data_IF_037790086715
#
_entry.id   IF_037790086715
#
_cell.length_a   1.000
_cell.length_b   1.000
_cell.length_c   1.000
_cell.angle_alpha   90.00
_cell.angle_beta   90.00
_cell.angle_gamma   90.00
#
_symmetry.space_group_name_H-M   'P 1'
#
loop_
_entity.id
_entity.type
_entity.pdbx_description
1 polymer ?
#
# COMPACT_ATOMS: atom_id res chain seq x y z
N UNK A 1 19.77 16.32 23.96
CA UNK A 1 19.29 15.97 22.78
C UNK A 1 18.61 14.59 23.20
N UNK A 2 17.18 14.62 23.03
CA UNK A 2 16.68 13.69 24.06
C UNK A 2 16.18 12.17 23.55
N UNK A 3 16.65 11.14 23.93
CA UNK A 3 16.98 9.92 23.31
C UNK A 3 15.74 9.10 23.87
N UNK A 4 14.35 9.82 23.84
CA UNK A 4 13.10 9.59 23.83
C UNK A 4 12.83 10.10 22.24
N UNK A 5 12.93 11.55 21.61
CA UNK A 5 13.08 11.45 20.36
C UNK A 5 13.97 10.64 19.21
N UNK A 6 14.81 10.08 19.70
CA UNK A 6 15.24 9.31 18.97
C UNK A 6 14.71 7.93 18.36
N UNK A 7 14.57 7.24 19.97
CA UNK A 7 13.16 6.47 19.84
C UNK A 7 12.32 6.64 19.54
N UNK A 8 11.22 7.64 19.42
CA UNK A 8 10.22 8.19 18.39
C UNK A 8 10.52 8.35 16.68
N UNK A 9 11.64 8.48 16.47
CA UNK A 9 11.96 8.68 15.17
C UNK A 9 12.23 7.11 14.56
N UNK A 10 12.85 6.02 15.44
CA UNK A 10 13.38 4.66 15.22
C UNK A 10 11.59 3.74 15.03
N UNK A 11 10.91 4.06 15.73
CA UNK A 11 9.09 3.44 16.24
C UNK A 11 8.88 3.66 14.64
N UNK A 12 8.88 5.41 14.59
CA UNK A 12 7.76 5.51 13.57
C UNK A 12 8.02 5.00 12.16
N UNK A 13 9.68 5.51 11.96
CA UNK A 13 10.47 4.69 10.85
C UNK A 13 9.91 3.19 10.70
N UNK A 14 10.08 2.39 11.86
CA UNK A 14 9.94 0.88 11.81
C UNK A 14 8.60 0.20 11.58
N UNK A 15 7.54 1.52 12.17
CA UNK A 15 6.02 1.31 12.22
C UNK A 15 5.85 1.36 10.42
N UNK A 16 6.03 2.77 10.33
CA UNK A 16 6.64 2.69 9.02
C UNK A 16 6.86 2.20 7.54
N UNK A 17 7.90 1.36 7.74
CA UNK A 17 8.31 0.52 6.86
C UNK A 17 7.61 -0.75 7.01
N UNK A 18 6.89 -1.43 8.25
CA UNK A 18 6.40 -2.53 8.55
C UNK A 18 5.14 -2.78 8.11
N UNK A 19 4.20 -1.44 8.00
CA UNK A 19 2.68 -1.08 7.69
C UNK A 19 3.24 -0.79 6.44
N UNK A 20 3.87 -0.24 5.73
CA UNK A 20 4.15 -0.06 4.19
C UNK A 20 4.79 -1.66 3.50
N UNK A 21 5.46 -2.38 3.99
CA UNK A 21 5.78 -3.90 3.04
C UNK A 21 4.60 -4.90 3.73
N UNK A 22 4.09 -4.70 5.00
CA UNK A 22 3.41 -5.62 5.67
C UNK A 22 1.57 -5.19 4.82
N UNK A 23 1.41 -4.00 4.88
CA UNK A 23 0.23 -3.92 4.45
C UNK A 23 0.13 -4.23 2.67
N UNK A 24 1.44 -3.95 2.09
CA UNK A 24 1.40 -4.50 0.65
C UNK A 24 1.27 -5.63 0.67
N UNK A 25 2.26 -5.90 1.19
CA UNK A 25 2.17 -7.78 0.91
C UNK A 25 0.70 -8.21 1.17
N UNK A 26 0.06 -7.93 2.68
CA UNK A 26 -1.79 -8.62 2.93
C UNK A 26 -2.29 -8.07 1.91
N UNK A 27 -2.64 -7.05 1.43
CA UNK A 27 -3.32 -6.52 0.22
C UNK A 27 -3.24 -7.34 -1.12
N UNK A 28 -2.00 -7.40 -1.82
CA UNK A 28 -1.39 -8.17 -2.49
C UNK A 28 -1.60 -9.68 -2.23
N UNK A 29 -1.49 -10.31 -1.29
CA UNK A 29 -1.92 -12.21 -0.62
C UNK A 29 -3.43 -11.98 -0.71
N UNK A 30 -4.65 -10.87 -0.10
CA UNK A 30 -5.72 -11.40 -0.06
C UNK A 30 -6.72 -10.70 -1.82
N UNK A 31 -5.83 -9.94 -2.15
CA UNK A 31 -6.29 -9.37 -3.96
C UNK A 31 -5.93 -10.54 -4.66
N UNK A 32 -5.15 -11.77 -4.58
CA UNK A 32 -4.43 -13.04 -4.68
C UNK A 32 -5.33 -14.02 -4.35
N UNK A 33 -6.31 -13.84 -3.39
CA UNK A 33 -6.87 -15.23 -2.39
C UNK A 33 -5.66 -16.44 -2.30
N UNK A 34 -4.59 -16.00 -1.66
CA UNK A 34 -3.33 -16.91 -2.07
C UNK A 34 -2.97 -17.51 -2.49
N UNK A 35 -2.92 -17.56 -3.87
CA UNK A 35 -2.38 -17.78 -4.88
C UNK A 35 -1.11 -17.74 -5.52
N UNK A 36 -0.14 -18.35 -5.38
CA UNK A 36 1.55 -17.39 -5.96
C UNK A 36 1.39 -16.91 -7.50
N UNK A 37 2.01 -15.98 -7.30
CA UNK A 37 2.23 -14.93 -8.24
C UNK A 37 2.68 -15.98 -9.63
N UNK A 38 3.24 -17.39 -9.74
CA UNK A 38 3.45 -17.71 -10.27
C UNK A 38 2.35 -18.77 -11.21
N UNK A 39 1.21 -19.10 -10.50
CA UNK A 39 0.27 -19.86 -10.66
C UNK A 39 -0.96 -18.73 -11.52
N UNK A 40 -0.58 -17.48 -11.66
CA UNK A 40 -1.95 -16.25 -11.79
C UNK A 40 -2.08 -16.65 -13.20
N UNK A 41 -3.17 -17.61 -13.69
CA UNK A 41 -3.78 -17.53 -15.21
C UNK A 41 -3.45 -16.03 -15.61
N UNK A 42 -3.01 -16.21 -17.22
CA UNK A 42 -3.09 -14.98 -18.23
C UNK A 42 -4.42 -13.88 -17.72
N UNK A 43 -5.48 -14.59 -17.00
CA UNK A 43 -6.94 -13.68 -17.38
C UNK A 43 -6.75 -13.26 -16.08
N UNK A 44 -5.85 -14.18 -14.78
CA UNK A 44 -5.90 -13.33 -13.96
C UNK A 44 -4.87 -12.33 -13.51
N UNK A 45 -3.85 -12.13 -14.39
CA UNK A 45 -3.34 -10.96 -14.43
C UNK A 45 -3.93 -9.95 -15.21
N UNK A 46 -4.57 -10.38 -16.10
CA UNK A 46 -5.35 -8.76 -16.38
C UNK A 46 -6.43 -7.88 -15.49
N UNK A 47 -7.04 -8.72 -15.37
CA UNK A 47 -7.68 -8.84 -13.86
C UNK A 47 -6.91 -7.47 -12.86
N UNK A 48 -6.10 -8.46 -12.32
CA UNK A 48 -4.87 -7.73 -11.23
C UNK A 48 -4.31 -6.39 -11.88
N UNK A 49 -4.33 -6.32 -13.58
CA UNK A 49 -3.39 -4.83 -13.70
C UNK A 49 -4.68 -3.67 -13.84
N UNK A 50 -5.90 -4.40 -14.33
CA UNK A 50 -7.04 -3.43 -14.50
C UNK A 50 -7.27 -2.75 -13.10
N UNK A 51 -7.20 -3.72 -11.60
CA UNK A 51 -7.11 -3.49 -10.07
C UNK A 51 -6.47 -2.67 -9.98
N UNK A 52 -5.15 -2.70 -10.49
CA UNK A 52 -3.94 -1.43 -10.25
C UNK A 52 -4.47 -0.43 -10.27
N UNK A 53 -4.87 -0.52 -11.84
CA UNK A 53 -5.50 1.08 -12.76
C UNK A 53 -6.34 1.70 -12.00
N UNK A 54 -7.39 0.95 -11.58
CA UNK A 54 -8.54 1.53 -10.48
C UNK A 54 -8.00 2.19 -9.09
N UNK A 55 -7.36 1.40 -8.44
CA UNK A 55 -6.63 1.62 -7.53
C UNK A 55 -5.94 2.87 -7.64
N UNK A 56 -4.96 2.96 -8.77
CA UNK A 56 -3.95 4.11 -8.82
C UNK A 56 -5.18 5.81 -9.68
N UNK A 57 -6.01 5.51 -10.03
CA UNK A 57 -6.80 6.75 -9.86
C UNK A 57 -7.85 7.40 -8.76
N UNK A 58 -8.31 6.32 -8.36
CA UNK A 58 -8.87 6.41 -6.93
C UNK A 58 -7.80 6.58 -5.68
N UNK A 59 -6.35 6.65 -5.81
CA UNK A 59 -5.03 6.90 -4.95
C UNK A 59 -5.06 8.91 -5.08
N UNK A 60 -4.94 8.95 -6.92
CA UNK A 60 -4.74 10.38 -7.21
C UNK A 60 -6.17 11.52 -6.87
N UNK A 61 -7.36 10.51 -7.22
CA UNK A 61 -8.64 11.59 -6.80
C UNK A 61 -8.82 11.90 -5.07
N UNK A 62 -8.32 10.80 -4.31
CA UNK A 62 -8.03 11.13 -2.75
C UNK A 62 -7.08 12.00 -2.42
N UNK A 63 -5.80 11.89 -3.28
CA UNK A 63 -4.57 13.18 -2.69
C UNK A 63 -5.53 14.12 -3.35
N UNK A 64 -5.72 14.60 -4.42
CA UNK A 64 -6.70 15.89 -5.13
C UNK A 64 -7.75 16.38 -3.63
N UNK A 65 -8.54 15.88 -3.11
CA UNK A 65 -9.71 15.89 -2.31
C UNK A 65 -8.77 16.31 -1.28
N UNK A 66 -7.74 15.69 -0.46
CA UNK A 66 -7.08 16.21 0.70
C UNK A 66 -5.76 17.26 0.48
N UNK A 67 -5.97 17.50 -0.48
CA UNK A 67 -4.89 18.84 -1.04
C UNK A 67 -6.34 19.91 -0.53
N UNK A 68 -7.48 19.87 -1.34
CA UNK A 68 -8.16 20.61 -1.68
C UNK A 68 -9.03 21.03 0.02
N UNK A 69 -9.09 19.66 1.14
CA UNK A 69 -9.46 19.96 2.22
C UNK A 69 -8.43 20.43 3.52
N UNK A 70 -7.66 20.80 2.88
CA UNK A 70 -6.09 21.66 3.45
C UNK A 70 -5.85 22.85 4.01
N UNK A 71 -7.17 23.38 2.97
CA UNK A 71 -7.42 25.02 3.10
C UNK A 71 -8.85 25.41 3.99
#
# INVERSE_FOLDING_TARGET
MNANQMMNMVMRLFLRKFMNKGVNAGIDLAARRGKPAAELSPQDRQRARQARQTAKRARQAAKITRKIGRF
#
